data_IF_382903122753
#
_entry.id   IF_382903122753
#
_cell.length_a   1.000
_cell.length_b   1.000
_cell.length_c   1.000
_cell.angle_alpha   90.00
_cell.angle_beta   90.00
_cell.angle_gamma   90.00
#
_symmetry.space_group_name_H-M   'P 1'
#
loop_
_entity.id
_entity.type
_entity.pdbx_description
1 polymer ?
#
# COMPACT_ATOMS: atom_id res chain seq x y z
N UNK A 1 74.32 -51.58 21.95
CA UNK A 1 73.92 -50.87 20.26
C UNK A 1 72.53 -51.36 19.93
N UNK A 2 71.88 -50.75 20.19
CA UNK A 2 70.48 -50.93 19.67
C UNK A 2 69.27 -49.75 19.62
N UNK A 3 69.00 -48.79 18.96
CA UNK A 3 68.87 -47.47 19.12
C UNK A 3 66.77 -48.04 18.77
N UNK A 4 66.47 -46.88 19.54
CA UNK A 4 65.16 -46.35 19.26
C UNK A 4 64.25 -46.54 17.94
N UNK A 5 63.40 -46.50 18.34
CA UNK A 5 62.44 -46.29 16.99
C UNK A 5 60.70 -46.18 17.60
N UNK A 6 60.09 -44.98 18.20
CA UNK A 6 58.87 -45.07 18.43
C UNK A 6 57.92 -44.30 16.90
N UNK A 7 57.62 -44.93 16.55
CA UNK A 7 56.48 -44.83 15.77
C UNK A 7 54.95 -43.87 15.92
N UNK A 8 55.63 -42.78 15.12
CA UNK A 8 54.47 -41.98 15.35
C UNK A 8 52.81 -41.88 14.19
N UNK A 9 52.07 -42.45 14.72
CA UNK A 9 50.98 -42.62 13.77
C UNK A 9 49.94 -41.16 13.06
N UNK A 10 50.62 -40.52 12.49
CA UNK A 10 49.57 -39.18 11.72
C UNK A 10 48.44 -39.80 11.10
N UNK A 11 47.45 -39.15 11.97
CA UNK A 11 45.73 -39.44 11.46
C UNK A 11 45.28 -38.79 10.57
N UNK A 12 45.64 -38.23 9.26
CA UNK A 12 45.00 -36.97 8.38
C UNK A 12 43.48 -37.29 8.38
N UNK A 13 42.95 -36.39 9.11
CA UNK A 13 41.66 -36.24 8.62
C UNK A 13 41.31 -35.50 7.09
N UNK A 14 41.06 -35.41 6.37
CA UNK A 14 40.69 -35.26 5.51
C UNK A 14 39.04 -34.23 5.27
N UNK A 15 39.45 -33.11 5.87
CA UNK A 15 37.70 -32.35 6.13
C UNK A 15 37.19 -32.03 4.46
N UNK A 16 36.87 -32.94 4.13
CA UNK A 16 35.52 -32.85 2.57
C UNK A 16 34.68 -31.30 3.46
N UNK A 17 34.67 -30.50 1.77
CA UNK A 17 33.68 -29.42 2.35
C UNK A 17 32.67 -29.87 2.00
N UNK A 18 31.89 -29.49 2.92
CA UNK A 18 30.29 -29.83 3.11
C UNK A 18 29.73 -28.92 2.24
N UNK A 19 29.36 -29.50 1.53
CA UNK A 19 28.31 -28.71 0.14
C UNK A 19 27.05 -28.64 0.75
N UNK A 20 26.76 -27.37 1.07
CA UNK A 20 24.93 -26.80 1.59
C UNK A 20 24.34 -27.36 0.74
N UNK A 21 23.52 -28.55 1.30
CA UNK A 21 22.83 -29.25 0.73
C UNK A 21 21.56 -28.45 0.77
N UNK A 22 20.68 -28.65 -0.77
CA UNK A 22 20.08 -27.67 -1.10
C UNK A 22 18.86 -28.25 -0.63
N UNK A 23 17.89 -27.27 -0.19
CA UNK A 23 16.65 -27.99 0.06
C UNK A 23 16.25 -28.78 -0.81
N UNK A 24 15.31 -29.80 -0.27
CA UNK A 24 14.39 -30.76 -1.38
C UNK A 24 13.24 -30.37 -1.98
N UNK A 25 12.88 -30.49 -3.24
CA UNK A 25 11.76 -30.07 -3.65
C UNK A 25 10.55 -30.19 -2.42
N UNK A 26 10.38 -31.08 -2.29
CA UNK A 26 9.48 -31.44 -1.34
C UNK A 26 8.70 -29.97 0.20
N UNK A 27 9.44 -29.79 0.81
CA UNK A 27 10.29 -28.86 1.56
C UNK A 27 9.65 -26.85 0.99
N UNK A 28 9.43 -27.21 -0.06
CA UNK A 28 9.45 -25.48 -0.83
C UNK A 28 7.49 -25.73 -0.94
N UNK A 29 7.08 -26.64 -1.09
CA UNK A 29 5.40 -26.15 -0.83
C UNK A 29 5.26 -26.98 0.80
N UNK A 30 5.58 -27.27 1.79
CA UNK A 30 5.28 -27.99 2.90
C UNK A 30 4.73 -26.09 3.82
N UNK A 31 3.45 -26.29 3.92
CA UNK A 31 2.64 -24.90 4.71
C UNK A 31 2.42 -24.00 3.75
N UNK A 32 2.36 -24.14 2.91
CA UNK A 32 2.09 -23.62 1.70
C UNK A 32 0.04 -23.63 1.87
N UNK A 33 -0.34 -22.24 1.41
CA UNK A 33 -2.20 -22.67 1.92
C UNK A 33 -2.92 -23.12 0.48
N UNK A 34 -3.68 -23.96 0.75
CA UNK A 34 -4.38 -24.27 -0.80
C UNK A 34 -4.79 -23.74 -1.28
N UNK A 35 -5.74 -22.40 -0.64
CA UNK A 35 -6.01 -21.42 -1.52
C UNK A 35 -5.24 -20.43 -2.34
N UNK A 36 -3.94 -20.42 -1.59
CA UNK A 36 -2.62 -19.77 -2.69
C UNK A 36 -2.10 -20.11 -3.96
N UNK A 37 -2.68 -21.74 -3.69
CA UNK A 37 -1.99 -23.02 -5.22
C UNK A 37 -3.68 -22.89 -5.60
N UNK A 38 -4.49 -22.73 -5.40
CA UNK A 38 -5.70 -22.66 -6.43
C UNK A 38 -6.01 -21.67 -6.71
N UNK A 39 -5.65 -20.27 -6.47
CA UNK A 39 -5.13 -18.98 -6.64
C UNK A 39 -4.29 -18.84 -8.27
N UNK A 40 -3.09 -19.57 -7.70
CA UNK A 40 -1.66 -19.37 -8.79
C UNK A 40 -2.50 -20.65 -10.17
N UNK A 41 -2.89 -21.71 -10.27
CA UNK A 41 -3.89 -22.41 -10.71
C UNK A 41 -4.52 -21.33 -11.57
N UNK A 42 -5.30 -21.27 -10.96
CA UNK A 42 -6.20 -20.41 -11.69
C UNK A 42 -5.50 -19.01 -13.08
N UNK A 43 -4.67 -18.37 -12.02
CA UNK A 43 -4.12 -17.31 -12.82
C UNK A 43 -2.75 -17.76 -13.69
N UNK A 44 -2.08 -18.72 -13.42
CA UNK A 44 -1.11 -19.28 -14.56
C UNK A 44 -1.39 -20.35 -15.33
N UNK A 45 -3.37 -20.56 -15.98
CA UNK A 45 -3.52 -21.21 -16.55
C UNK A 45 -2.89 -22.98 -16.31
N UNK A 46 -3.08 -23.27 -15.12
CA UNK A 46 -2.69 -24.97 -14.74
C UNK A 46 -3.63 -25.63 -13.95
N UNK A 47 -2.97 -26.70 -13.59
CA UNK A 47 -3.48 -27.42 -12.07
C UNK A 47 -2.75 -26.90 -10.95
N UNK A 48 -3.64 -27.16 -9.78
CA UNK A 48 -2.46 -27.05 -8.26
C UNK A 48 -1.45 -28.17 -8.63
N UNK A 49 -1.33 -29.19 -8.99
CA UNK A 49 0.75 -29.81 -9.35
C UNK A 49 1.41 -28.75 -9.60
N UNK A 50 0.65 -28.05 -11.00
CA UNK A 50 1.64 -27.33 -11.93
C UNK A 50 1.95 -26.00 -11.11
N UNK A 51 0.85 -25.39 -10.08
CA UNK A 51 1.62 -24.49 -9.60
C UNK A 51 2.31 -24.62 -7.97
N UNK A 52 2.10 -25.71 -7.81
CA UNK A 52 3.32 -26.62 -6.69
C UNK A 52 4.31 -26.87 -7.42
N UNK A 53 4.64 -27.23 -9.07
CA UNK A 53 5.91 -27.08 -9.67
C UNK A 53 6.91 -25.86 -9.95
N UNK A 54 5.86 -24.55 -10.36
CA UNK A 54 6.37 -23.31 -10.06
C UNK A 54 6.70 -23.16 -9.01
N UNK A 55 6.40 -22.93 -7.87
CA UNK A 55 6.86 -22.65 -6.39
C UNK A 55 8.54 -23.51 -5.87
N UNK A 56 8.50 -25.05 -6.69
CA UNK A 56 9.26 -25.60 -5.93
C UNK A 56 10.50 -25.45 -7.23
N UNK A 57 10.28 -24.77 -8.48
CA UNK A 57 11.18 -24.33 -9.48
C UNK A 57 11.97 -23.05 -9.15
N UNK A 58 10.85 -22.15 -8.12
CA UNK A 58 11.38 -20.23 -7.54
C UNK A 58 12.09 -20.65 -6.17
N UNK A 59 11.57 -22.03 -5.51
CA UNK A 59 12.62 -21.86 -4.40
C UNK A 59 13.92 -22.65 -4.83
N UNK A 60 14.30 -23.22 -5.95
CA UNK A 60 15.68 -24.38 -6.54
C UNK A 60 16.25 -22.92 -6.88
N UNK A 61 15.52 -22.41 -7.87
CA UNK A 61 16.33 -21.11 -8.21
C UNK A 61 16.65 -19.82 -7.54
N UNK A 62 16.26 -19.85 -6.35
CA UNK A 62 16.69 -18.70 -5.41
C UNK A 62 17.80 -18.96 -4.76
N UNK A 63 18.07 -20.93 -4.26
CA UNK A 63 19.38 -21.51 -3.81
C UNK A 63 20.46 -21.33 -4.79
N UNK A 64 19.91 -21.55 -6.01
CA UNK A 64 20.52 -21.10 -7.12
C UNK A 64 20.95 -20.27 -6.89
N UNK A 65 20.87 -18.61 -6.82
CA UNK A 65 21.29 -17.52 -7.34
C UNK A 65 21.58 -16.84 -6.27
N UNK A 66 21.34 -17.64 -4.79
CA UNK A 66 22.72 -17.13 -3.64
C UNK A 66 23.78 -17.72 -4.02
N UNK A 67 23.90 -19.13 -4.45
CA UNK A 67 25.38 -19.95 -4.60
C UNK A 67 25.70 -18.92 -5.99
N UNK A 68 25.27 -18.81 -7.11
CA UNK A 68 25.97 -18.01 -8.05
C UNK A 68 26.39 -16.37 -7.60
N UNK A 69 26.10 -15.52 -6.62
CA UNK A 69 26.29 -14.62 -6.01
C UNK A 69 27.21 -14.67 -5.34
N UNK A 70 27.24 -15.62 -5.03
CA UNK A 70 28.72 -16.22 -3.66
C UNK A 70 29.77 -16.49 -4.68
N UNK A 71 29.21 -17.10 -5.43
CA UNK A 71 30.98 -17.84 -6.20
C UNK A 71 31.60 -16.70 -7.36
N UNK A 72 30.15 -15.53 -7.92
CA UNK A 72 30.95 -14.97 -8.68
C UNK A 72 31.48 -13.78 -8.32
N UNK A 73 31.24 -13.28 -7.32
CA UNK A 73 31.53 -12.27 -6.10
C UNK A 73 31.19 -10.84 -6.75
N UNK A 74 32.33 -10.03 -7.17
CA UNK A 74 32.25 -8.35 -7.15
C UNK A 74 31.57 -8.24 -9.02
N UNK A 75 31.99 -9.91 -9.62
CA UNK A 75 31.44 -9.72 -11.26
C UNK A 75 30.13 -10.38 -11.20
N UNK A 76 29.60 -10.22 -10.51
CA UNK A 76 27.94 -11.13 -10.38
C UNK A 76 27.07 -9.55 -10.81
N UNK A 77 25.93 -9.82 -12.03
CA UNK A 77 25.44 -8.89 -11.99
C UNK A 77 24.07 -8.70 -12.49
N UNK A 78 23.28 -9.88 -11.25
CA UNK A 78 22.06 -10.25 -11.04
C UNK A 78 21.58 -11.38 -11.91
N UNK A 79 20.34 -11.86 -11.18
CA UNK A 79 19.77 -13.59 -11.96
C UNK A 79 18.75 -12.97 -12.43
N UNK A 80 17.74 -13.99 -13.09
CA UNK A 80 16.46 -13.62 -13.38
C UNK A 80 15.98 -15.30 -14.21
N UNK A 81 14.84 -15.44 -14.15
CA UNK A 81 14.19 -16.52 -14.19
C UNK A 81 13.15 -16.57 -15.37
N UNK A 82 13.21 -17.74 -16.33
CA UNK A 82 12.02 -18.26 -17.32
C UNK A 82 11.53 -19.11 -16.71
N UNK A 83 9.77 -19.09 -15.82
CA UNK A 83 9.16 -19.97 -15.81
C UNK A 83 8.87 -21.04 -16.64
N UNK A 84 8.86 -20.42 -17.57
CA UNK A 84 8.05 -21.44 -18.86
C UNK A 84 8.94 -22.01 -19.51
N UNK A 85 10.27 -22.58 -19.44
CA UNK A 85 11.42 -22.89 -19.65
C UNK A 85 12.38 -23.52 -18.61
N UNK A 86 11.59 -23.13 -17.21
CA UNK A 86 12.26 -23.63 -15.71
C UNK A 86 13.89 -23.05 -16.10
N UNK A 87 14.23 -21.98 -16.44
CA UNK A 87 15.30 -21.44 -16.54
C UNK A 87 16.06 -20.48 -15.64
N UNK A 88 17.23 -20.20 -15.47
CA UNK A 88 18.10 -19.95 -14.42
C UNK A 88 18.95 -19.02 -15.38
N UNK A 89 19.20 -17.86 -15.56
CA UNK A 89 19.95 -16.83 -16.16
C UNK A 89 20.73 -15.96 -14.90
N UNK A 90 21.75 -16.29 -15.71
CA UNK A 90 22.50 -15.72 -14.92
C UNK A 90 23.86 -14.22 -14.83
N UNK A 91 23.63 -12.94 -15.22
CA UNK A 91 24.44 -11.94 -15.83
C UNK A 91 26.15 -12.08 -14.84
N UNK A 92 27.14 -11.62 -14.99
CA UNK A 92 28.31 -11.64 -14.91
C UNK A 92 29.34 -10.87 -15.89
N UNK A 93 30.29 -9.95 -15.52
CA UNK A 93 31.18 -9.31 -16.15
C UNK A 93 32.53 -9.85 -16.47
N UNK A 94 32.88 -11.07 -15.82
CA UNK A 94 34.10 -11.70 -16.15
C UNK A 94 33.64 -13.12 -16.78
N UNK A 95 34.43 -13.56 -17.80
CA UNK A 95 34.59 -14.96 -17.82
C UNK A 95 34.53 -15.92 -16.89
N UNK A 96 35.28 -15.85 -15.83
CA UNK A 96 35.28 -16.92 -14.86
C UNK A 96 34.15 -16.81 -13.84
N UNK A 97 33.33 -15.73 -13.71
CA UNK A 97 32.11 -15.79 -12.88
C UNK A 97 31.24 -16.01 -13.40
N UNK A 98 31.10 -16.05 -15.36
CA UNK A 98 29.74 -16.58 -15.98
C UNK A 98 29.96 -18.11 -15.41
N UNK A 99 31.80 -18.86 -16.31
CA UNK A 99 32.08 -20.17 -15.73
C UNK A 99 31.31 -20.52 -14.41
N UNK A 100 31.77 -20.05 -13.23
CA UNK A 100 30.89 -20.49 -12.14
C UNK A 100 29.34 -20.70 -12.35
N UNK A 101 28.78 -19.50 -12.62
CA UNK A 101 27.19 -19.25 -12.79
C UNK A 101 27.08 -20.45 -13.57
N UNK A 102 27.64 -21.09 -14.83
CA UNK A 102 26.90 -22.36 -15.54
C UNK A 102 27.12 -22.91 -14.59
N UNK A 103 28.80 -23.47 -13.54
CA UNK A 103 28.81 -24.58 -12.98
C UNK A 103 27.70 -24.62 -11.84
N UNK A 104 27.17 -23.66 -11.58
CA UNK A 104 25.88 -23.75 -10.89
C UNK A 104 24.59 -23.81 -11.16
N UNK A 105 24.25 -24.17 -12.19
CA UNK A 105 23.03 -24.87 -13.11
C UNK A 105 22.92 -23.55 -13.70
N UNK A 106 22.83 -22.07 -13.86
CA UNK A 106 22.38 -21.05 -14.36
C UNK A 106 22.76 -21.10 -15.53
N UNK A 107 21.93 -20.37 -16.46
CA UNK A 107 22.89 -20.39 -18.12
C UNK A 107 23.35 -18.81 -17.93
N UNK A 108 24.62 -18.91 -18.15
CA UNK A 108 25.44 -17.84 -17.92
C UNK A 108 25.31 -16.28 -19.19
N UNK A 109 24.90 -15.21 -18.72
CA UNK A 109 24.89 -13.91 -19.84
C UNK A 109 25.75 -12.81 -19.22
N UNK A 110 26.55 -12.07 -20.30
CA UNK A 110 28.00 -11.43 -20.72
C UNK A 110 27.15 -10.32 -19.76
N UNK A 111 27.50 -9.26 -18.82
CA UNK A 111 27.36 -8.15 -18.70
C UNK A 111 28.74 -7.00 -18.79
N UNK A 112 28.03 -6.02 -18.81
CA UNK A 112 29.14 -4.77 -19.05
C UNK A 112 28.96 -4.15 -17.34
N UNK A 113 28.13 -4.10 -16.88
CA UNK A 113 28.33 -3.33 -15.57
C UNK A 113 27.90 -4.41 -14.42
N UNK A 114 28.16 -4.86 -13.23
CA UNK A 114 28.34 -5.58 -12.10
C UNK A 114 26.74 -4.84 -11.68
N UNK A 115 26.06 -5.85 -10.64
CA UNK A 115 25.02 -5.56 -10.10
C UNK A 115 25.50 -3.94 -8.93
N UNK A 116 26.51 -4.12 -8.09
CA UNK A 116 27.02 -3.43 -7.35
C UNK A 116 27.32 -2.45 -8.23
N UNK A 117 27.82 -2.05 -9.66
CA UNK A 117 27.81 -0.34 -10.36
C UNK A 117 26.45 -0.02 -10.76
N UNK A 118 25.47 -0.90 -10.66
CA UNK A 118 23.67 -0.75 -11.12
C UNK A 118 23.26 -0.30 -9.79
N UNK A 119 23.17 -0.76 -8.86
CA UNK A 119 23.17 -0.21 -7.43
C UNK A 119 23.60 1.19 -7.20
N UNK A 120 24.89 1.00 -7.57
CA UNK A 120 25.40 2.56 -7.42
C UNK A 120 24.92 3.67 -8.34
N UNK A 121 24.36 3.62 -9.18
CA UNK A 121 23.83 4.47 -10.21
C UNK A 121 22.33 4.73 -9.52
N UNK A 122 21.45 3.60 -9.11
CA UNK A 122 20.29 4.08 -8.29
C UNK A 122 20.56 4.97 -7.01
N UNK A 123 21.42 4.33 -6.10
CA UNK A 123 21.54 5.59 -5.15
C UNK A 123 22.01 7.08 -5.72
N UNK A 124 22.92 6.95 -6.51
CA UNK A 124 23.26 8.32 -7.10
C UNK A 124 21.96 8.86 -7.47
N UNK A 125 21.26 8.71 -8.43
CA UNK A 125 19.90 8.85 -8.45
C UNK A 125 18.80 9.22 -7.77
N UNK A 126 18.98 8.53 -6.32
CA UNK A 126 18.35 8.94 -5.31
C UNK A 126 19.17 10.11 -4.40
N UNK A 127 20.14 10.12 -4.55
CA UNK A 127 20.86 11.19 -3.71
C UNK A 127 20.54 12.64 -4.65
N UNK A 128 20.22 12.61 -5.60
CA UNK A 128 20.14 13.62 -6.58
C UNK A 128 18.78 14.49 -6.60
N UNK A 129 18.76 15.77 -6.68
CA UNK A 129 17.33 16.55 -7.04
C UNK A 129 16.72 15.93 -8.22
N UNK A 130 15.69 14.78 -8.04
CA UNK A 130 15.67 14.19 -9.69
C UNK A 130 14.17 15.11 -9.72
N UNK A 131 13.91 15.26 -11.24
CA UNK A 131 12.80 15.82 -11.56
C UNK A 131 11.67 15.24 -11.57
N UNK A 132 10.50 15.91 -10.98
CA UNK A 132 9.32 15.60 -11.33
C UNK A 132 8.59 14.97 -12.35
N UNK A 133 9.48 15.20 -13.47
CA UNK A 133 9.10 14.10 -14.98
C UNK A 133 9.43 13.15 -14.40
N UNK A 134 10.21 12.43 -13.85
CA UNK A 134 10.58 10.82 -12.87
C UNK A 134 9.94 10.61 -12.10
N UNK A 135 9.23 9.75 -12.69
CA UNK A 135 8.70 9.03 -11.22
C UNK A 135 8.88 7.81 -10.29
N UNK A 136 9.48 7.02 -11.53
CA UNK A 136 10.43 5.98 -11.02
C UNK A 136 11.73 5.32 -11.53
N UNK A 137 12.51 5.02 -10.87
CA UNK A 137 13.77 3.95 -11.43
C UNK A 137 13.83 2.74 -11.31
N UNK A 138 14.28 1.78 -11.96
CA UNK A 138 14.71 0.28 -11.71
C UNK A 138 15.59 -0.26 -11.86
N UNK A 139 16.44 -1.21 -11.57
CA UNK A 139 17.52 -1.89 -12.24
C UNK A 139 16.88 -2.96 -13.63
N UNK A 140 17.40 -3.19 -14.75
CA UNK A 140 17.33 -3.80 -15.60
C UNK A 140 18.16 -4.93 -15.78
N UNK A 141 18.28 -6.00 -15.18
CA UNK A 141 19.58 -6.90 -14.78
C UNK A 141 19.38 -8.08 -16.14
N UNK A 142 18.17 -7.83 -17.06
CA UNK A 142 18.48 -8.53 -18.69
C UNK A 142 19.10 -7.80 -19.40
N UNK A 143 18.74 -6.71 -19.65
CA UNK A 143 19.35 -5.53 -20.54
C UNK A 143 20.74 -4.90 -19.70
N UNK A 144 21.03 -5.17 -18.66
CA UNK A 144 22.13 -5.01 -17.63
C UNK A 144 22.18 -3.33 -17.69
N UNK A 145 21.29 -2.60 -17.30
CA UNK A 145 21.37 -0.75 -17.48
C UNK A 145 20.00 -0.43 -16.25
N UNK A 146 19.79 0.64 -15.84
CA UNK A 146 19.36 1.42 -14.70
C UNK A 146 18.51 2.28 -16.24
N UNK A 147 16.56 1.69 -15.46
CA UNK A 147 15.89 2.13 -16.61
C UNK A 147 15.28 3.42 -15.85
N UNK A 148 15.40 4.58 -16.14
CA UNK A 148 14.43 5.75 -15.55
C UNK A 148 12.96 6.14 -16.15
N UNK A 149 11.98 5.96 -16.10
CA UNK A 149 10.63 6.13 -16.15
C UNK A 149 10.42 7.66 -16.54
N UNK A 150 10.21 7.79 -17.35
CA UNK A 150 9.80 8.97 -17.61
C UNK A 150 8.33 9.87 -18.14
N UNK A 151 7.81 10.83 -17.38
CA UNK A 151 6.48 11.03 -17.95
C UNK A 151 6.44 11.66 -19.24
N UNK A 152 5.12 11.60 -19.77
CA UNK A 152 4.82 12.87 -21.34
C UNK A 152 5.53 13.89 -21.41
N UNK A 153 6.32 14.29 -22.28
CA UNK A 153 6.84 15.50 -22.65
C UNK A 153 8.25 15.71 -21.70
N UNK A 154 8.44 14.92 -20.81
CA UNK A 154 9.79 15.08 -19.48
C UNK A 154 11.29 14.70 -20.53
N UNK A 155 11.15 14.33 -21.59
CA UNK A 155 12.44 13.48 -22.11
C UNK A 155 13.56 14.69 -22.18
N UNK A 156 13.48 15.74 -22.63
CA UNK A 156 14.67 16.62 -22.59
C UNK A 156 15.21 16.93 -21.03
N UNK A 157 14.13 16.77 -20.40
CA UNK A 157 14.76 17.09 -18.58
C UNK A 157 14.98 16.21 -18.52
N UNK A 158 14.84 14.86 -18.89
CA UNK A 158 15.31 13.50 -18.07
C UNK A 158 16.48 13.59 -18.49
N UNK A 159 16.73 13.44 -19.68
CA UNK A 159 18.12 13.05 -20.48
C UNK A 159 19.01 14.51 -19.84
N UNK A 160 18.90 16.14 -19.91
CA UNK A 160 19.78 16.87 -18.54
C UNK A 160 20.27 16.04 -17.51
N UNK A 161 19.25 15.70 -16.86
CA UNK A 161 19.46 15.35 -15.71
C UNK A 161 20.00 14.16 -15.70
N UNK A 162 19.71 12.98 -16.20
CA UNK A 162 20.73 11.37 -16.40
C UNK A 162 22.48 12.01 -16.96
N UNK A 163 22.32 13.16 -17.62
CA UNK A 163 23.86 13.48 -17.84
C UNK A 163 24.40 14.34 -17.32
N UNK A 164 23.79 14.56 -16.04
CA UNK A 164 24.68 15.05 -14.34
C UNK A 164 25.01 14.49 -13.88
N UNK A 165 24.36 12.85 -13.68
CA UNK A 165 25.14 11.80 -12.82
C UNK A 165 26.56 11.16 -13.54
N UNK A 166 26.95 11.94 -14.18
CA UNK A 166 28.53 11.40 -14.95
C UNK A 166 28.56 9.59 -14.92
N UNK A 167 27.28 9.14 -15.16
CA UNK A 167 27.75 7.44 -14.99
C UNK A 167 27.78 7.48 -16.40
N UNK A 168 27.93 5.89 -17.04
CA UNK A 168 28.36 5.88 -18.69
C UNK A 168 26.66 4.99 -19.22
N UNK A 169 26.80 6.10 -20.30
CA UNK A 169 25.93 6.04 -21.33
C UNK A 169 24.59 5.08 -21.32
N UNK A 170 25.37 3.56 -21.27
CA UNK A 170 24.98 2.55 -21.52
C UNK A 170 24.45 1.64 -20.13
N UNK A 171 24.89 2.71 -19.06
CA UNK A 171 24.16 2.19 -17.65
C UNK A 171 22.92 2.47 -17.53
N UNK A 172 22.36 3.42 -18.39
CA UNK A 172 20.57 4.04 -17.60
C UNK A 172 20.10 4.68 -19.31
N UNK A 173 19.48 3.82 -19.28
CA UNK A 173 18.08 4.14 -20.13
C UNK A 173 16.90 4.87 -19.65
N UNK A 174 16.55 5.70 -20.66
CA UNK A 174 15.09 6.56 -20.50
C UNK A 174 14.31 5.50 -21.24
N UNK A 175 13.15 5.37 -20.39
CA UNK A 175 11.94 4.97 -20.51
C UNK A 175 10.66 5.87 -20.18
N UNK A 176 10.55 6.33 -21.76
CA UNK A 176 9.38 7.37 -22.10
C UNK A 176 7.90 7.20 -22.11
N UNK A 177 7.08 8.18 -22.11
CA UNK A 177 5.28 8.32 -21.86
C UNK A 177 4.82 6.99 -21.32
N UNK A 178 5.62 6.57 -19.56
CA UNK A 178 5.27 5.83 -18.93
C UNK A 178 4.13 6.88 -17.82
N UNK A 179 3.08 6.46 -16.97
CA UNK A 179 2.31 6.62 -16.26
C UNK A 179 2.89 6.52 -14.91
N UNK A 180 2.67 7.86 -13.49
CA UNK A 180 3.13 7.75 -12.60
C UNK A 180 2.14 7.12 -11.97
N UNK A 181 3.05 5.98 -10.62
CA UNK A 181 2.57 5.04 -9.90
C UNK A 181 1.77 6.20 -8.66
N UNK A 182 0.70 5.20 -8.27
CA UNK A 182 -0.04 5.77 -7.33
C UNK A 182 -0.32 5.00 -6.25
N UNK A 183 -0.33 5.57 -4.56
CA UNK A 183 -0.16 4.64 -3.35
C UNK A 183 -1.94 4.31 -3.38
N UNK A 184 -1.77 3.08 -3.29
CA UNK A 184 -3.15 2.55 -3.30
C UNK A 184 -3.82 2.62 -1.74
N UNK A 185 -4.42 4.13 -1.41
CA UNK A 185 -4.96 4.06 -0.30
C UNK A 185 -6.38 4.65 -0.30
N UNK A 186 -7.17 3.37 0.33
CA UNK A 186 -9.15 3.53 0.12
C UNK A 186 -9.06 4.02 1.13
N UNK A 187 -9.80 5.53 1.28
CA UNK A 187 -11.08 5.85 1.71
C UNK A 187 -12.23 5.93 1.65
N UNK A 188 -12.68 5.38 3.39
CA UNK A 188 -13.76 4.94 3.44
C UNK A 188 -14.29 5.73 4.47
N UNK A 189 -15.48 5.26 4.54
CA UNK A 189 -16.42 5.99 5.86
C UNK A 189 -15.91 5.05 7.56
N UNK A 190 -15.74 6.37 8.54
CA UNK A 190 -15.57 5.65 9.73
C UNK A 190 -14.11 5.53 10.47
N UNK A 191 -12.88 5.70 9.05
CA UNK A 191 -11.43 5.39 9.58
C UNK A 191 -11.23 7.16 9.99
N UNK A 192 -10.07 6.90 10.35
CA UNK A 192 -9.18 8.23 10.67
C UNK A 192 -8.84 9.03 10.00
N UNK A 193 -8.85 10.27 10.18
CA UNK A 193 -8.05 11.35 9.26
C UNK A 193 -7.65 12.43 10.20
N UNK A 194 -5.87 13.18 9.90
CA UNK A 194 -5.35 13.85 10.96
C UNK A 194 -5.25 15.43 10.14
N UNK A 195 -6.24 16.71 11.02
CA UNK A 195 -5.74 17.73 10.48
C UNK A 195 -4.95 18.50 10.77
N UNK A 196 -3.82 18.87 10.25
CA UNK A 196 -2.76 19.60 10.40
C UNK A 196 -1.43 19.02 11.49
N UNK A 197 -1.89 17.72 11.40
CA UNK A 197 -1.01 17.28 12.36
C UNK A 197 -1.25 17.08 13.95
N UNK A 198 -2.87 18.28 14.40
CA UNK A 198 -2.98 18.35 15.75
C UNK A 198 -4.17 17.77 15.91
N UNK A 199 -5.45 17.41 15.25
CA UNK A 199 -6.35 17.13 15.67
C UNK A 199 -7.45 16.26 14.51
N UNK A 200 -7.70 14.89 15.27
CA UNK A 200 -8.65 13.69 14.71
C UNK A 200 -9.86 13.84 14.41
N UNK A 201 -10.02 13.52 13.26
CA UNK A 201 -12.00 13.00 13.01
C UNK A 201 -12.21 12.03 12.10
N UNK A 202 -12.63 11.86 12.11
CA UNK A 202 -13.11 10.49 11.13
C UNK A 202 -14.26 10.80 9.81
N UNK A 203 -13.88 9.79 9.09
CA UNK A 203 -14.47 10.40 7.34
C UNK A 203 -15.79 9.79 7.50
N UNK A 204 -16.37 10.51 6.55
CA UNK A 204 -18.05 10.48 7.21
C UNK A 204 -18.51 9.60 6.11
N UNK A 205 -18.53 10.00 4.61
CA UNK A 205 -18.77 9.40 3.44
C UNK A 205 -17.88 9.92 2.40
N UNK A 206 -17.50 8.84 1.39
CA UNK A 206 -16.83 9.25 0.32
C UNK A 206 -17.95 9.99 -0.84
N UNK A 207 -17.54 10.50 -1.35
CA UNK A 207 -17.99 11.41 -2.68
C UNK A 207 -17.01 11.81 -3.62
N UNK A 208 -17.42 11.97 -5.13
CA UNK A 208 -16.55 12.08 -6.23
C UNK A 208 -14.90 13.48 -5.42
N UNK A 209 -14.42 12.67 -5.76
CA UNK A 209 -13.01 13.12 -5.59
C UNK A 209 -12.64 14.03 -4.08
N UNK A 210 -13.43 13.16 -2.94
CA UNK A 210 -13.09 13.58 -1.46
C UNK A 210 -14.21 13.10 -0.80
N UNK A 211 -14.01 13.23 0.26
CA UNK A 211 -15.01 12.67 1.42
C UNK A 211 -15.60 13.77 2.08
N UNK A 212 -16.84 13.99 2.50
CA UNK A 212 -17.81 14.88 3.36
C UNK A 212 -17.49 14.68 5.16
N UNK A 213 -17.45 15.49 5.77
CA UNK A 213 -17.12 15.40 7.04
C UNK A 213 -17.71 16.34 8.28
N UNK A 214 -17.47 16.43 9.52
CA UNK A 214 -17.99 17.66 10.69
C UNK A 214 -17.31 18.90 10.10
N UNK A 215 -17.94 20.60 10.13
CA UNK A 215 -17.30 21.42 9.95
C UNK A 215 -16.56 21.94 10.64
N UNK A 216 -16.63 22.01 11.86
CA UNK A 216 -15.70 21.78 13.33
C UNK A 216 -14.53 21.02 13.55
N UNK A 217 -14.33 20.39 12.46
CA UNK A 217 -13.05 19.49 12.14
C UNK A 217 -11.64 20.65 11.65
N UNK A 218 -11.95 21.32 10.63
CA UNK A 218 -11.47 22.32 10.38
C UNK A 218 -11.60 23.30 9.11
N UNK A 219 -11.12 24.49 9.01
CA UNK A 219 -11.38 25.48 8.30
C UNK A 219 -10.91 24.95 6.52
N UNK A 220 -11.26 25.57 5.42
CA UNK A 220 -11.37 25.62 4.05
C UNK A 220 -9.78 26.09 3.97
N UNK A 221 -8.86 25.06 3.49
CA UNK A 221 -7.78 25.35 3.02
C UNK A 221 -6.66 24.39 4.39
N UNK A 222 -7.28 24.28 5.50
CA UNK A 222 -6.27 23.02 5.83
C UNK A 222 -6.19 21.78 5.54
N UNK A 223 -4.74 21.47 5.75
CA UNK A 223 -4.50 20.12 5.42
C UNK A 223 -4.63 18.89 6.31
N UNK A 224 -5.04 18.07 5.20
CA UNK A 224 -4.89 16.36 6.17
C UNK A 224 -4.07 15.39 5.50
N UNK A 225 -4.24 14.22 6.09
CA UNK A 225 -3.66 12.90 5.67
C UNK A 225 -4.02 12.67 4.60
N UNK A 226 -5.52 13.07 3.71
CA UNK A 226 -5.48 13.09 2.38
C UNK A 226 -6.03 13.33 1.78
N UNK A 227 -5.29 14.91 1.63
CA UNK A 227 -5.49 15.86 1.14
C UNK A 227 -5.92 17.40 1.66
N UNK A 228 -7.14 17.90 1.02
CA UNK A 228 -7.68 19.59 2.06
C UNK A 228 -8.88 19.69 1.88
N UNK A 229 -9.36 20.76 3.16
CA UNK A 229 -10.40 20.91 3.12
C UNK A 229 -10.90 22.04 2.04
N UNK A 230 -11.96 21.85 1.31
CA UNK A 230 -11.87 22.70 0.44
C UNK A 230 -13.69 23.52 0.49
N UNK A 231 -14.37 22.97 1.68
CA UNK A 231 -15.64 23.83 2.29
C UNK A 231 -15.50 23.47 4.17
N UNK A 232 -16.03 23.97 4.52
CA UNK A 232 -16.05 24.45 5.87
C UNK A 232 -17.66 24.80 6.27
N UNK A 233 -18.36 25.12 7.11
CA UNK A 233 -19.19 25.80 7.42
C UNK A 233 -20.01 25.39 9.37
N UNK A 234 -18.85 25.79 10.37
CA UNK A 234 -19.49 25.73 11.74
C UNK A 234 -19.14 26.73 12.41
N UNK A 235 -20.23 27.75 13.18
CA UNK A 235 -21.07 27.32 13.31
C UNK A 235 -22.51 27.51 12.99
N UNK A 236 -23.66 27.45 13.36
CA UNK A 236 -24.82 27.59 12.37
C UNK A 236 -25.30 26.30 11.68
N UNK A 237 -24.54 25.69 10.27
CA UNK A 237 -24.21 24.06 10.96
C UNK A 237 -22.90 23.18 11.26
N UNK A 238 -22.96 22.26 10.41
CA UNK A 238 -21.90 21.23 10.66
C UNK A 238 -21.63 20.64 9.78
N UNK A 239 -20.91 21.15 8.65
CA UNK A 239 -20.50 20.59 7.38
C UNK A 239 -19.32 20.57 6.92
N UNK A 240 -18.61 19.72 6.28
CA UNK A 240 -17.45 20.14 5.58
C UNK A 240 -17.30 19.23 4.54
N UNK A 241 -16.33 19.18 3.46
CA UNK A 241 -16.04 18.04 2.50
C UNK A 241 -14.48 19.08 2.58
N UNK A 242 -13.69 17.34 2.45
CA UNK A 242 -12.15 17.27 1.60
C UNK A 242 -11.69 16.91 0.70
N UNK A 243 -11.04 17.35 -0.48
CA UNK A 243 -10.57 16.90 -1.59
C UNK A 243 -9.47 16.00 -1.56
N UNK A 244 -9.83 14.87 -1.92
CA UNK A 244 -8.52 13.84 -2.19
C UNK A 244 -7.60 13.68 -3.12
N UNK A 245 -6.82 14.36 -3.97
CA UNK A 245 -6.56 14.16 -5.59
C UNK A 245 -5.27 13.12 -5.79
N UNK A 246 -5.05 12.53 -4.51
CA UNK A 246 -3.75 11.43 -4.80
C UNK A 246 -4.12 10.26 -4.01
N UNK A 247 -5.56 10.14 -3.68
CA UNK A 247 -6.01 9.01 -3.12
C UNK A 247 -6.98 8.07 -3.71
N UNK A 248 -7.59 7.06 -3.03
CA UNK A 248 -9.24 6.66 -4.04
C UNK A 248 -10.12 6.39 -2.60
N UNK A 249 -11.15 7.37 -2.69
CA UNK A 249 -12.44 7.08 -2.10
C UNK A 249 -13.40 5.60 -2.54
N UNK A 250 -14.13 5.27 -1.69
CA UNK A 250 -14.87 3.99 -1.83
C UNK A 250 -16.34 4.48 -1.14
N UNK A 251 -16.96 3.93 -1.88
CA UNK A 251 -18.40 3.91 -1.45
C UNK A 251 -18.76 3.15 -0.12
N UNK A 252 -18.14 3.02 0.30
CA UNK A 252 -18.26 1.85 1.85
C UNK A 252 -17.79 2.12 3.05
N UNK A 253 -18.28 1.92 4.67
CA UNK A 253 -18.38 2.65 5.56
C UNK A 253 -17.41 1.06 6.31
N UNK A 254 -16.65 1.65 7.83
CA UNK A 254 -16.01 0.38 7.86
C UNK A 254 -16.84 0.08 9.18
N UNK A 255 -16.99 -1.13 9.44
CA UNK A 255 -17.40 -2.11 10.36
C UNK A 255 -16.83 -1.79 11.59
N UNK A 256 -15.41 -1.90 11.76
CA UNK A 256 -14.47 -1.78 12.84
C UNK A 256 -14.83 -3.51 12.94
N UNK A 257 -15.14 -4.64 12.47
CA UNK A 257 -15.25 -5.49 12.69
C UNK A 257 -14.62 -6.58 11.56
N UNK A 258 -13.59 -6.23 11.09
CA UNK A 258 -12.78 -6.20 10.43
C UNK A 258 -13.69 -6.37 8.62
N UNK A 259 -14.14 -5.85 8.56
CA UNK A 259 -15.29 -5.60 7.09
C UNK A 259 -15.86 -3.75 6.71
N UNK A 260 -16.63 -4.03 6.23
CA UNK A 260 -16.98 -2.54 5.52
C UNK A 260 -18.65 -3.04 5.36
N UNK A 261 -19.64 -1.79 5.38
CA UNK A 261 -21.25 -1.93 4.62
C UNK A 261 -20.98 -0.58 3.44
N UNK A 262 -21.17 -1.49 2.37
CA UNK A 262 -21.40 -0.93 1.31
C UNK A 262 -22.94 0.30 1.37
N UNK A 263 -22.49 1.53 0.96
CA UNK A 263 -23.53 2.64 0.75
C UNK A 263 -23.84 2.44 -0.33
N UNK A 264 -25.69 2.65 -0.35
CA UNK A 264 -26.51 2.06 -1.78
C UNK A 264 -26.80 3.49 -1.95
N UNK A 265 -26.80 4.42 -1.32
CA UNK A 265 -28.00 5.63 -1.39
C UNK A 265 -27.78 6.73 -0.20
N UNK A 266 -28.60 7.69 0.00
CA UNK A 266 -28.69 8.74 0.99
C UNK A 266 -30.41 8.79 1.12
N UNK A 267 -31.10 8.01 0.92
CA UNK A 267 -32.92 7.91 1.52
C UNK A 267 -32.58 7.85 2.88
N UNK A 268 -33.31 9.71 3.35
CA UNK A 268 -33.67 9.64 4.69
C UNK A 268 -34.61 8.39 5.44
N UNK A 269 -33.91 7.92 6.29
CA UNK A 269 -34.54 7.01 7.57
C UNK A 269 -35.85 7.82 8.55
N UNK A 270 -37.08 7.25 8.72
CA UNK A 270 -38.09 7.46 9.60
C UNK A 270 -37.41 7.70 11.06
N UNK A 271 -38.41 8.82 12.15
CA UNK A 271 -37.92 8.41 13.26
C UNK A 271 -38.73 7.42 14.03
N UNK A 272 -37.44 6.55 14.94
CA UNK A 272 -37.51 5.17 15.36
C UNK A 272 -36.90 4.10 14.44
N UNK A 273 -35.95 4.49 13.17
CA UNK A 273 -34.95 3.75 12.77
C UNK A 273 -33.84 3.50 13.64
N UNK A 274 -33.55 2.17 13.36
CA UNK A 274 -32.50 1.83 13.33
C UNK A 274 -31.36 2.17 12.71
N UNK A 275 -30.39 3.03 13.64
CA UNK A 275 -29.07 3.20 12.87
C UNK A 275 -28.03 3.04 13.13
N UNK A 276 -27.33 3.01 12.87
CA UNK A 276 -25.85 2.71 12.85
C UNK A 276 -24.38 3.74 13.04
N UNK A 277 -23.78 3.92 13.63
CA UNK A 277 -22.31 5.44 13.34
C UNK A 277 -20.98 4.34 13.18
N UNK A 278 -19.80 4.96 12.63
CA UNK A 278 -18.69 4.08 12.56
C UNK A 278 -17.66 5.36 12.65
N UNK A 279 -17.18 5.11 13.62
CA UNK A 279 -15.71 6.26 14.22
C UNK A 279 -15.03 6.14 14.77
N UNK A 280 -13.38 6.63 14.36
CA UNK A 280 -12.42 6.54 15.02
C UNK A 280 -11.59 6.12 16.75
N UNK A 281 -12.55 6.48 17.19
CA UNK A 281 -12.39 6.83 18.01
C UNK A 281 -12.96 5.41 19.07
N UNK A 282 -14.53 5.19 18.89
CA UNK A 282 -15.09 4.25 19.51
C UNK A 282 -15.92 3.34 18.45
N UNK A 283 -15.43 3.23 17.30
CA UNK A 283 -15.32 2.21 16.24
C UNK A 283 -17.33 1.98 16.12
N UNK A 284 -18.18 1.02 15.82
CA UNK A 284 -19.18 0.80 15.36
C UNK A 284 -20.33 0.51 16.59
N UNK A 285 -21.02 1.70 16.54
CA UNK A 285 -22.14 1.60 17.18
C UNK A 285 -23.68 1.77 16.91
N UNK A 286 -24.42 1.37 17.38
CA UNK A 286 -26.15 1.28 16.60
C UNK A 286 -27.05 1.71 17.80
N UNK A 287 -27.91 2.43 17.28
CA UNK A 287 -28.95 3.07 18.17
C UNK A 287 -30.32 3.68 17.12
N UNK A 288 -30.77 4.56 17.78
CA UNK A 288 -32.34 4.99 16.86
C UNK A 288 -32.09 6.51 16.94
N UNK A 289 -32.59 6.64 15.45
CA UNK A 289 -33.26 8.06 15.06
C UNK A 289 -33.99 8.29 16.01
N UNK A 290 -34.31 9.65 17.00
CA UNK A 290 -34.84 9.84 17.99
C UNK A 290 -35.93 11.17 17.60
N UNK A 291 -35.19 12.42 16.50
CA UNK A 291 -35.50 13.76 16.03
C UNK A 291 -35.01 14.04 14.86
N UNK A 292 -35.62 14.62 14.49
CA UNK A 292 -34.58 15.60 12.82
C UNK A 292 -35.14 17.00 13.44
N UNK A 293 -34.19 17.89 12.48
CA UNK A 293 -34.14 19.41 12.77
C UNK A 293 -34.26 19.91 14.52
N UNK A 294 -33.01 19.16 14.60
CA UNK A 294 -32.92 19.41 16.31
C UNK A 294 -31.66 20.88 16.13
N UNK A 295 -31.81 21.38 17.15
CA UNK A 295 -31.33 22.67 17.39
C UNK A 295 -29.94 22.34 18.81
N UNK A 296 -28.41 22.87 18.55
CA UNK A 296 -27.91 22.27 19.61
C UNK A 296 -27.07 23.46 20.09
N UNK A 297 -26.97 24.25 21.21
CA UNK A 297 -25.96 25.58 21.47
C UNK A 297 -24.92 24.91 21.61
N UNK A 298 -23.69 24.57 21.27
CA UNK A 298 -22.25 24.49 21.32
C UNK A 298 -21.78 25.78 22.02
N UNK A 299 -20.78 25.64 22.24
CA UNK A 299 -19.94 27.31 22.86
C UNK A 299 -19.42 27.63 21.74
N UNK A 300 -19.09 27.14 20.66
CA UNK A 300 -18.91 27.95 19.49
C UNK A 300 -20.17 28.80 18.58
N UNK A 301 -21.32 28.14 18.95
CA UNK A 301 -22.65 28.71 18.49
C UNK A 301 -23.72 27.95 17.85
N UNK A 302 -24.63 28.08 17.61
CA UNK A 302 -26.08 27.37 17.41
C UNK A 302 -25.53 26.55 15.98
N UNK A 303 -26.05 25.29 16.04
CA UNK A 303 -25.66 24.40 14.73
C UNK A 303 -27.24 23.63 15.40
N UNK A 304 -28.36 24.27 14.05
CA UNK A 304 -29.81 23.68 13.34
C UNK A 304 -29.71 22.19 12.93
N UNK A 305 -30.81 21.78 12.48
CA UNK A 305 -31.30 20.86 11.18
C UNK A 305 -31.21 19.80 11.58
N UNK A 306 -30.10 19.72 13.21
CA UNK A 306 -29.38 18.13 13.01
C UNK A 306 -30.69 16.93 13.34
N UNK A 307 -30.12 15.27 13.16
CA UNK A 307 -30.57 14.32 13.61
C UNK A 307 -30.28 13.66 14.58
N UNK A 308 -31.22 13.48 15.72
CA UNK A 308 -30.93 13.11 17.04
C UNK A 308 -30.88 11.93 17.31
N UNK A 309 -30.29 11.40 17.80
CA UNK A 309 -29.95 9.59 17.85
C UNK A 309 -29.56 9.27 19.47
N UNK A 310 -29.91 7.99 19.59
CA UNK A 310 -29.54 7.42 21.13
C UNK A 310 -28.21 6.77 20.69
N UNK A 311 -27.79 6.80 19.92
CA UNK A 311 -26.06 6.08 19.57
C UNK A 311 -25.32 6.85 20.06
N UNK A 312 -24.23 6.00 20.59
CA UNK A 312 -23.15 6.50 21.59
C UNK A 312 -22.27 7.28 20.82
N UNK A 313 -21.03 8.04 21.19
CA UNK A 313 -20.28 8.64 20.16
C UNK A 313 -19.18 9.40 21.94
N UNK A 314 -17.75 9.90 21.32
CA UNK A 314 -16.80 10.26 21.98
C UNK A 314 -15.72 11.19 21.12
N UNK A 315 -14.63 11.72 21.84
CA UNK A 315 -14.06 13.14 20.92
C UNK A 315 -13.68 12.19 19.84
N UNK A 316 -13.15 12.46 18.97
CA UNK A 316 -12.45 12.25 17.63
C UNK A 316 -13.48 11.08 16.66
N UNK A 317 -14.75 10.94 16.86
CA UNK A 317 -15.99 10.14 16.62
C UNK A 317 -16.64 11.07 15.32
N UNK A 318 -16.35 12.23 15.32
CA UNK A 318 -16.71 13.39 14.86
C UNK A 318 -16.37 13.33 13.40
N UNK A 319 -17.30 13.83 12.31
CA UNK A 319 -17.21 13.67 11.41
C UNK A 319 -17.83 12.53 10.74
N UNK A 320 -17.25 11.01 11.59
CA UNK A 320 -17.71 9.88 11.37
C UNK A 320 -19.45 9.43 11.20
N UNK A 321 -19.29 8.26 9.83
CA UNK A 321 -20.51 7.80 9.06
C UNK A 321 -21.62 7.38 10.21
N UNK A 322 -23.15 8.24 9.85
CA UNK A 322 -24.52 7.29 10.36
C UNK A 322 -25.22 6.71 9.19
N UNK A 323 -25.27 5.46 9.52
CA UNK A 323 -26.27 4.39 8.33
C UNK A 323 -27.29 4.08 8.25
N UNK A 324 -28.63 4.11 8.22
CA UNK A 324 -29.78 3.16 8.15
C UNK A 324 -29.79 2.26 7.23
N UNK A 325 -29.56 1.11 7.98
CA UNK A 325 -28.74 -0.10 6.66
C UNK A 325 -27.31 0.18 5.50
N UNK A 326 -27.57 0.08 4.50
CA UNK A 326 -26.73 0.59 3.45
C UNK A 326 -27.24 2.26 2.85
N UNK A 327 -27.93 2.93 3.66
CA UNK A 327 -28.39 4.68 3.52
C UNK A 327 -27.68 4.95 4.16
N UNK A 328 -26.83 6.12 3.51
CA UNK A 328 -26.53 7.38 4.49
C UNK A 328 -27.07 8.42 5.19
N UNK A 329 -27.17 8.88 6.43
CA UNK A 329 -28.06 9.30 6.46
C UNK A 329 -27.17 10.58 7.05
N UNK A 330 -26.33 10.37 7.43
CA UNK A 330 -25.55 12.10 8.17
C UNK A 330 -24.17 11.41 8.63
N UNK A 331 -22.94 12.94 8.47
CA UNK A 331 -21.88 13.02 9.66
C UNK A 331 -22.01 13.16 10.97
N UNK A 332 -21.07 13.14 12.42
CA UNK A 332 -20.85 12.83 13.67
C UNK A 332 -20.86 14.44 13.65
N UNK A 333 -21.70 15.36 14.41
CA UNK A 333 -21.42 16.58 14.85
C UNK A 333 -21.13 16.87 16.63
N UNK A 334 -21.79 15.92 17.18
CA UNK A 334 -21.33 16.18 18.70
C UNK A 334 -22.84 15.47 19.19
N UNK A 335 -22.59 15.04 20.59
CA UNK A 335 -23.21 14.86 21.69
C UNK A 335 -22.74 15.22 23.28
N UNK A 336 -23.71 13.89 23.65
CA UNK A 336 -23.34 14.23 25.40
C UNK A 336 -23.56 12.68 25.79
N UNK A 337 -22.75 12.34 27.09
CA UNK A 337 -22.60 11.21 27.51
C UNK A 337 -21.20 9.98 27.07
N UNK A 338 -21.32 8.88 26.72
CA UNK A 338 -20.14 8.28 26.52
C UNK A 338 -20.49 6.54 26.03
N UNK A 339 -19.80 5.74 25.33
CA UNK A 339 -20.43 4.68 25.25
C UNK A 339 -20.65 3.98 26.05
N UNK A 340 -20.34 4.12 27.24
CA UNK A 340 -20.41 3.13 28.96
C UNK A 340 -21.75 2.81 29.43
N UNK A 341 -21.74 4.83 29.31
CA UNK A 341 -23.19 4.81 30.18
C UNK A 341 -24.36 5.50 28.93
N UNK A 342 -23.96 5.50 27.66
CA UNK A 342 -24.89 5.92 26.53
C UNK A 342 -24.91 6.97 26.40
N UNK A 343 -25.89 7.67 25.68
CA UNK A 343 -25.83 8.86 25.24
C UNK A 343 -26.78 9.67 24.34
N UNK A 344 -26.93 10.98 23.92
CA UNK A 344 -27.57 11.38 22.82
C UNK A 344 -26.09 11.90 22.35
N UNK A 345 -26.58 11.71 20.63
CA UNK A 345 -25.54 12.12 19.61
C UNK A 345 -26.47 12.81 18.25
N UNK A 346 -26.14 13.81 17.88
CA UNK A 346 -26.57 14.80 16.93
C UNK A 346 -25.88 14.40 15.62
N UNK A 347 -26.46 14.38 14.50
CA UNK A 347 -25.41 14.15 13.08
C UNK A 347 -26.03 15.33 12.14
N UNK A 348 -25.27 15.69 11.24
CA UNK A 348 -25.78 16.54 10.35
C UNK A 348 -25.88 16.13 8.99
N UNK A 349 -27.10 16.16 8.76
CA UNK A 349 -27.80 15.14 7.30
C UNK A 349 -26.59 15.84 6.04
N UNK A 350 -26.67 13.77 5.42
CA UNK A 350 -25.46 13.94 4.99
C UNK A 350 -26.40 14.94 3.74
N UNK A 351 -27.46 14.92 2.68
CA UNK A 351 -27.97 15.45 1.78
C UNK A 351 -28.01 17.13 1.69
N UNK A 352 -27.58 17.69 3.18
CA UNK A 352 -27.76 19.26 3.14
C UNK A 352 -26.35 19.19 2.36
N UNK A 353 -25.32 18.48 3.01
CA UNK A 353 -23.91 18.72 2.56
C UNK A 353 -23.58 18.63 0.88
N UNK A 354 -24.12 17.10 0.54
CA UNK A 354 -24.00 17.07 -0.90
C UNK A 354 -24.87 18.38 -1.97
N UNK A 355 -25.73 18.79 -1.55
CA UNK A 355 -26.71 19.80 -2.23
C UNK A 355 -25.60 20.90 -1.79
N UNK A 356 -25.23 21.48 -0.67
CA UNK A 356 -24.14 22.55 -0.67
C UNK A 356 -23.34 22.66 -1.30
N UNK A 357 -22.57 21.72 -1.51
CA UNK A 357 -21.50 21.63 -2.47
C UNK A 357 -21.51 21.11 -3.80
N UNK A 358 -22.23 20.30 -4.44
CA UNK A 358 -22.50 20.03 -5.46
C UNK A 358 -21.85 18.67 -5.29
N UNK A 359 -21.88 17.67 -4.46
CA UNK A 359 -21.57 16.83 -3.85
C UNK A 359 -22.18 15.19 -4.77
N UNK A 360 -21.63 14.32 -5.30
CA UNK A 360 -22.03 12.91 -5.51
C UNK A 360 -21.52 11.90 -4.70
N UNK A 361 -22.51 11.55 -3.89
CA UNK A 361 -21.97 10.45 -2.96
C UNK A 361 -21.61 9.29 -3.81
N UNK A 362 -20.51 8.20 -2.83
CA UNK A 362 -20.10 6.67 -4.14
C UNK A 362 -20.74 5.75 -3.34
N UNK A 363 -21.07 5.07 -4.08
CA UNK A 363 -21.73 4.04 -3.68
C UNK A 363 -21.52 2.57 -4.67
N UNK A 364 -21.37 1.38 -3.30
CA UNK A 364 -20.75 -0.01 -4.17
C UNK A 364 -21.89 -0.86 -3.70
#
# INVERSE_FOLDING_TARGET
>A
MGATALGLFLTSAAANPAFAASPTPDAAIDGVDAHLLDAMASELGTDVTGAADVLRFQADAATTTTEIASVAGDAFAGTWLDESTRTVYAAATTDDARAAAAGAGAVPVAAAHSLDDLEGIAARIEASDVPDVVPSWWIDVENNDVVVDVLPGGADVASDFVATLGVPADAVRLQTDVEAPETFATIRGGIAYNINNQSRCSVGFAVQGGFVTAGHCGDVGDSTTYGAFQGSSFPGNDYAWVATPNHTPVGEVSDYAGGAVAVKGSTPAAVGATVCRSGSTTGWHCGQIQAYNSTVRYAEGSVSGLIRTSVCAEPGDSGGSLLAGNQAQGVTSGGSGDCTSGGTTYFQPVNEILQTYGLSLLTS
#
